data_IF_477260509114
#
_entry.id   IF_477260509114
#
_cell.length_a   1.000
_cell.length_b   1.000
_cell.length_c   1.000
_cell.angle_alpha   90.00
_cell.angle_beta   90.00
_cell.angle_gamma   90.00
#
_symmetry.space_group_name_H-M   'P 1'
#
loop_
_entity.id
_entity.type
_entity.pdbx_description
1 polymer ?
#
# COMPACT_ATOMS: atom_id res chain seq x y z
N UNK A 1 -3.26 17.45 -19.74
CA UNK A 1 -3.83 18.35 -18.97
C UNK A 1 -3.11 18.15 -17.72
N UNK A 2 -2.60 19.65 -17.17
CA UNK A 2 -1.26 19.22 -15.75
C UNK A 2 -2.15 20.54 -15.11
N UNK A 3 -2.42 19.78 -13.62
CA UNK A 3 -2.96 21.15 -12.69
C UNK A 3 -1.72 21.41 -11.59
N UNK A 4 -1.97 22.58 -11.57
CA UNK A 4 -0.60 23.14 -10.51
C UNK A 4 -1.36 23.51 -9.56
N UNK A 5 -0.66 23.14 -8.46
CA UNK A 5 -1.39 23.03 -6.65
C UNK A 5 -0.33 24.53 -6.31
N UNK A 6 -1.03 25.22 -6.01
CA UNK A 6 -0.19 26.42 -5.47
C UNK A 6 -0.10 26.41 -3.97
N UNK A 7 0.20 25.57 -2.83
CA UNK A 7 -0.55 25.45 -1.58
C UNK A 7 0.42 26.89 -0.83
N UNK A 8 -0.07 27.24 0.03
CA UNK A 8 0.58 28.22 1.08
C UNK A 8 2.48 27.11 1.68
N UNK A 9 3.11 27.71 2.41
CA UNK A 9 4.20 27.07 3.26
C UNK A 9 3.26 26.04 3.89
N UNK A 10 2.14 26.50 4.97
CA UNK A 10 1.74 25.74 5.99
C UNK A 10 0.79 24.64 5.30
N UNK A 11 0.59 24.85 4.25
CA UNK A 11 -0.20 23.48 2.93
C UNK A 11 1.05 22.49 2.67
N UNK A 12 1.69 23.47 2.32
CA UNK A 12 3.01 21.89 2.18
C UNK A 12 3.86 21.43 2.82
N UNK A 13 3.83 21.76 3.93
CA UNK A 13 4.09 21.23 5.07
C UNK A 13 3.34 20.11 5.59
N UNK A 14 1.88 20.47 5.59
CA UNK A 14 0.96 19.29 6.00
C UNK A 14 0.79 18.25 4.53
N UNK A 15 0.90 18.70 3.88
CA UNK A 15 1.03 18.10 2.72
C UNK A 15 2.06 17.33 2.48
N UNK A 16 3.26 17.57 3.11
CA UNK A 16 4.86 16.86 3.28
C UNK A 16 4.58 15.75 4.39
N UNK A 17 4.05 16.10 5.23
CA UNK A 17 3.57 15.31 6.54
C UNK A 17 3.18 13.81 6.30
N UNK A 18 1.44 14.53 5.25
CA UNK A 18 0.94 13.42 5.18
C UNK A 18 1.47 12.44 4.33
N UNK A 19 2.22 13.35 3.36
CA UNK A 19 3.33 12.00 2.73
C UNK A 19 4.21 11.51 2.75
N UNK A 20 5.07 11.74 4.25
CA UNK A 20 6.01 11.13 5.16
C UNK A 20 5.29 9.70 5.70
N UNK A 21 4.05 10.43 6.41
CA UNK A 21 3.57 8.95 6.86
C UNK A 21 2.76 7.78 6.15
N UNK A 22 1.98 8.20 4.59
CA UNK A 22 1.59 7.75 3.45
C UNK A 22 2.38 6.81 3.00
N UNK A 23 4.19 7.15 3.13
CA UNK A 23 5.12 6.29 2.68
C UNK A 23 5.43 5.32 3.57
N UNK A 24 5.75 5.70 4.91
CA UNK A 24 6.03 4.56 6.36
C UNK A 24 4.92 3.36 5.77
N UNK A 25 3.50 3.33 5.88
CA UNK A 25 2.33 2.91 5.66
C UNK A 25 2.77 2.19 4.69
N UNK A 26 2.92 3.00 3.32
CA UNK A 26 3.26 1.82 2.36
C UNK A 26 4.29 0.82 2.27
N UNK A 27 5.33 1.33 2.41
CA UNK A 27 6.68 0.80 3.15
C UNK A 27 6.27 -0.62 3.52
N UNK A 28 5.82 -0.35 4.49
CA UNK A 28 5.57 -1.71 5.79
C UNK A 28 4.70 -2.40 4.95
N UNK A 29 3.49 -2.33 4.48
CA UNK A 29 2.66 -3.10 4.02
C UNK A 29 3.33 -3.77 2.49
N UNK A 30 4.50 -3.18 1.46
CA UNK A 30 5.05 -3.79 0.67
C UNK A 30 5.85 -4.42 1.22
N UNK A 31 6.57 -4.26 2.31
CA UNK A 31 7.51 -5.08 3.04
C UNK A 31 7.21 -6.88 3.31
N UNK A 32 6.10 -6.53 4.18
CA UNK A 32 5.45 -8.05 4.74
C UNK A 32 4.87 -9.24 3.49
N UNK A 33 4.13 -8.25 2.12
CA UNK A 33 4.31 -8.88 0.95
C UNK A 33 5.19 -9.19 0.11
N UNK A 34 6.34 -8.74 -0.06
CA UNK A 34 7.58 -9.02 -0.74
C UNK A 34 8.33 -10.30 0.73
N UNK A 35 7.77 -10.33 1.54
CA UNK A 35 8.62 -11.33 2.42
C UNK A 35 7.74 -13.09 2.04
N UNK A 36 6.57 -12.73 2.01
CA UNK A 36 5.79 -13.66 1.63
C UNK A 36 5.71 -14.12 0.15
N UNK A 37 6.10 -13.35 -0.50
CA UNK A 37 6.44 -13.40 -2.23
C UNK A 37 7.57 -14.59 -2.72
N UNK A 38 8.48 -13.35 -2.32
CA UNK A 38 10.07 -14.56 -2.09
C UNK A 38 10.64 -15.78 -1.16
N UNK A 39 9.31 -15.93 -0.37
CA UNK A 39 9.20 -17.01 0.65
C UNK A 39 8.46 -18.11 -0.15
N UNK A 40 7.91 -17.54 -1.01
CA UNK A 40 7.18 -18.93 -1.78
C UNK A 40 5.63 -19.20 -1.11
N UNK A 41 5.57 -18.03 -1.12
CA UNK A 41 4.11 -17.98 0.39
C UNK A 41 2.74 -17.24 -1.31
N UNK A 42 1.52 -17.43 -1.13
CA UNK A 42 0.41 -16.93 -1.02
C UNK A 42 0.90 -15.74 -0.70
N UNK A 43 0.58 -14.44 -1.34
CA UNK A 43 0.67 -13.17 -0.43
C UNK A 43 -0.78 -13.21 0.44
N UNK A 44 -1.02 -12.90 1.65
CA UNK A 44 -1.90 -12.86 2.56
C UNK A 44 -2.32 -11.05 2.10
N UNK A 45 -3.10 -10.80 1.62
CA UNK A 45 -3.53 -9.26 1.39
C UNK A 45 -4.47 -8.91 2.54
N UNK A 46 -5.18 -9.70 3.38
CA UNK A 46 -6.01 -9.14 4.32
C UNK A 46 -5.05 -9.61 5.54
N UNK A 47 -4.38 -10.49 6.32
CA UNK A 47 -3.49 -10.10 7.17
C UNK A 47 -2.46 -9.80 7.15
N UNK A 48 -1.81 -8.94 6.22
CA UNK A 48 -0.91 -7.79 5.97
C UNK A 48 -1.69 -6.42 6.36
N UNK A 49 -2.86 -5.96 5.68
CA UNK A 49 -3.67 -4.92 5.54
C UNK A 49 -3.95 -4.74 7.69
N UNK A 50 -4.59 -5.96 8.14
CA UNK A 50 -4.64 -6.52 9.59
C UNK A 50 -3.22 -5.52 10.32
N UNK A 51 -2.14 -6.09 9.76
CA UNK A 51 -1.03 -6.05 10.45
C UNK A 51 -0.52 -4.11 10.41
N UNK A 52 -0.51 -4.24 9.35
CA UNK A 52 -0.34 -2.34 9.19
C UNK A 52 -1.23 -1.55 9.81
N UNK A 53 -2.80 -1.95 9.59
CA UNK A 53 -3.92 -0.95 10.58
C UNK A 53 -3.55 -0.94 11.89
N UNK A 54 -3.64 -2.38 12.76
CA UNK A 54 -3.23 -2.26 14.02
C UNK A 54 -1.63 -1.45 14.15
N UNK A 55 -0.65 -1.41 13.74
CA UNK A 55 0.17 -0.43 13.72
C UNK A 55 0.11 0.77 13.48
N UNK A 56 -0.35 1.36 12.57
CA UNK A 56 -0.26 2.59 12.09
C UNK A 56 -2.01 3.61 12.28
N UNK A 57 -3.19 3.01 12.66
CA UNK A 57 -4.27 3.72 12.89
C UNK A 57 -4.45 4.94 13.82
N UNK A 58 -3.45 4.91 14.76
CA UNK A 58 -3.56 6.01 15.44
C UNK A 58 -2.54 7.22 15.24
N UNK A 59 -1.76 6.89 14.33
CA UNK A 59 -0.86 7.93 14.00
C UNK A 59 -1.29 8.71 12.58
N UNK A 60 -1.89 7.88 11.60
CA UNK A 60 -2.34 7.90 10.37
C UNK A 60 -3.72 7.97 10.34
N UNK A 61 -4.54 7.72 11.44
CA UNK A 61 -5.76 7.69 10.61
C UNK A 61 -6.27 6.18 10.14
N UNK A 62 -7.46 5.35 10.57
CA UNK A 62 -7.83 3.92 10.20
C UNK A 62 -8.22 4.03 8.55
N UNK A 63 -8.73 5.35 8.14
CA UNK A 63 -9.66 5.17 6.66
C UNK A 63 -8.19 5.72 5.99
N UNK A 64 -6.77 6.40 5.95
CA UNK A 64 -5.65 6.26 5.48
C UNK A 64 -5.09 5.28 5.20
N UNK A 65 -5.36 4.60 6.22
CA UNK A 65 -4.45 2.98 6.36
C UNK A 65 -5.21 2.15 5.30
N UNK A 66 -5.95 2.14 5.32
CA UNK A 66 -7.23 0.89 4.96
C UNK A 66 -6.72 1.57 3.15
N UNK A 67 -6.69 2.51 3.22
CA UNK A 67 -6.74 2.98 1.46
C UNK A 67 -5.21 2.83 1.13
N UNK A 68 -4.30 3.29 1.67
CA UNK A 68 -2.71 2.86 1.55
C UNK A 68 -2.63 1.59 1.45
N UNK A 69 -3.45 0.61 2.21
CA UNK A 69 -2.88 -0.90 2.07
C UNK A 69 -3.96 -1.75 0.89
N UNK A 70 -5.01 -0.98 0.46
CA UNK A 70 -5.91 -0.70 -0.67
C UNK A 70 -4.84 -0.98 -1.88
N UNK A 71 -4.41 0.13 -2.22
CA UNK A 71 -3.89 0.61 -3.19
C UNK A 71 -2.41 -0.57 -3.39
N UNK A 72 -1.61 -0.29 -2.52
CA UNK A 72 -1.03 -1.51 -2.78
C UNK A 72 -1.51 -2.68 -3.11
N UNK A 73 -2.56 -3.33 -2.82
CA UNK A 73 -2.99 -4.22 -3.13
C UNK A 73 -3.37 -4.92 -4.53
N UNK A 74 -3.54 -3.61 -4.89
CA UNK A 74 -4.23 -3.23 -6.34
C UNK A 74 -2.86 -3.08 -7.43
N UNK A 75 -1.95 -2.93 -6.95
CA UNK A 75 -0.72 -2.87 -7.52
C UNK A 75 0.49 -4.06 -7.59
N UNK A 76 0.19 -5.14 -6.69
CA UNK A 76 0.40 -6.22 -6.68
C UNK A 76 -0.58 -7.58 -7.60
N UNK A 77 -2.17 -6.79 -7.70
CA UNK A 77 -2.71 -7.62 -8.49
C UNK A 77 -2.16 -7.06 -9.82
N UNK A 78 -1.94 -5.84 -10.25
CA UNK A 78 -1.55 -5.22 -11.72
C UNK A 78 -0.07 -6.05 -12.02
N UNK A 79 0.75 -6.16 -10.86
CA UNK A 79 1.82 -7.21 -11.21
C UNK A 79 1.75 -8.73 -11.21
N UNK A 80 0.90 -8.86 -10.79
CA UNK A 80 0.73 -10.21 -10.46
C UNK A 80 -0.37 -10.41 -12.49
N UNK A 81 -1.24 -10.01 -12.82
CA UNK A 81 -1.09 -9.81 -14.09
C UNK A 81 -0.61 -9.78 -15.19
N UNK A 82 0.61 -8.93 -14.79
CA UNK A 82 1.38 -8.18 -15.92
C UNK A 82 2.44 -9.32 -16.24
N UNK A 83 2.84 -10.22 -15.29
CA UNK A 83 4.21 -11.12 -14.88
C UNK A 83 4.24 -12.08 -15.53
N UNK A 84 5.11 -13.02 -17.18
CA UNK A 84 4.20 -13.60 -17.65
C UNK A 84 4.74 -15.09 -16.69
N UNK A 85 5.51 -15.06 -15.92
CA UNK A 85 5.46 -16.15 -15.01
C UNK A 85 4.30 -16.83 -13.81
N UNK A 86 3.39 -15.75 -13.85
CA UNK A 86 2.50 -15.82 -12.69
C UNK A 86 1.41 -16.67 -12.88
N UNK A 87 0.89 -17.20 -13.91
CA UNK A 87 -0.35 -17.89 -14.13
C UNK A 87 -1.07 -18.75 -13.08
N UNK A 88 0.14 -19.25 -11.94
CA UNK A 88 -0.74 -20.27 -11.13
C UNK A 88 -1.01 -19.63 -9.72
N UNK A 89 -0.92 -17.94 -10.05
CA UNK A 89 -1.82 -16.91 -8.68
C UNK A 89 -2.54 -16.46 -9.00
N UNK A 90 -3.65 -16.29 -10.22
CA UNK A 90 -4.74 -15.43 -10.63
C UNK A 90 -6.02 -16.04 -10.16
N UNK A 91 -6.29 -17.26 -9.11
CA UNK A 91 -7.58 -17.86 -8.49
C UNK A 91 -7.75 -17.82 -7.40
N UNK A 92 -7.11 -16.96 -6.34
CA UNK A 92 -7.76 -16.85 -5.18
C UNK A 92 -8.31 -15.16 -4.90
N UNK A 93 -8.88 -14.16 -5.83
CA UNK A 93 -9.00 -12.34 -5.92
C UNK A 93 -10.63 -13.18 -5.32
N UNK A 94 -10.85 -13.49 -4.07
CA UNK A 94 -12.40 -13.08 -3.42
C UNK A 94 -12.25 -12.53 -2.13
#
# INVERSE_FOLDING_TARGET
MTIKLQPSKEQEKILFELADVGAKVWNRVNYLRRQEFFEGKLVDFNRTEKIVYEEFKQETGSATVQQIARKNAEAWRSFFTNCPSGSSQNHQTT
#
